data_IF_984890412695
#
_entry.id   IF_984890412695
#
_cell.length_a   1.000
_cell.length_b   1.000
_cell.length_c   1.000
_cell.angle_alpha   90.00
_cell.angle_beta   90.00
_cell.angle_gamma   90.00
#
_symmetry.space_group_name_H-M   'P 1'
#
loop_
_entity.id
_entity.type
_entity.pdbx_description
1 polymer ?
#
# COMPACT_ATOMS: atom_id res chain seq x y z
N UNK A 1 22.71 -20.10 -10.56
CA UNK A 1 21.47 -19.62 -10.81
C UNK A 1 20.74 -19.68 -9.48
N UNK A 2 20.44 -18.38 -9.29
CA UNK A 2 19.57 -18.11 -8.05
C UNK A 2 17.86 -17.54 -8.03
N UNK A 3 17.00 -18.80 -7.39
CA UNK A 3 15.69 -18.97 -7.55
C UNK A 3 15.51 -18.08 -6.53
N UNK A 4 14.00 -17.71 -6.85
CA UNK A 4 12.81 -16.99 -5.74
C UNK A 4 11.57 -17.67 -6.04
N UNK A 5 11.13 -17.55 -4.97
CA UNK A 5 9.31 -17.97 -4.79
C UNK A 5 8.59 -16.75 -4.98
N UNK A 6 7.80 -17.09 -6.09
CA UNK A 6 6.66 -16.01 -5.92
C UNK A 6 6.00 -15.40 -5.14
N UNK A 7 5.75 -14.07 -4.69
CA UNK A 7 5.12 -13.68 -3.34
C UNK A 7 3.46 -14.65 -3.65
N UNK A 8 2.79 -14.13 -4.64
CA UNK A 8 1.54 -14.29 -5.32
C UNK A 8 1.12 -16.17 -5.13
N UNK A 9 1.86 -16.91 -5.75
CA UNK A 9 1.39 -18.18 -6.21
C UNK A 9 2.67 -19.38 -5.68
N UNK A 10 3.51 -19.07 -4.36
CA UNK A 10 4.61 -19.53 -4.24
C UNK A 10 5.26 -20.56 -5.33
N UNK A 11 5.57 -20.20 -6.69
CA UNK A 11 6.27 -21.02 -7.47
C UNK A 11 7.64 -20.16 -7.91
N UNK A 12 8.37 -21.67 -7.52
CA UNK A 12 9.66 -21.05 -7.71
C UNK A 12 10.00 -20.92 -9.30
N UNK A 13 11.19 -19.24 -9.00
CA UNK A 13 10.81 -18.89 -10.77
C UNK A 13 12.60 -18.09 -10.23
N UNK A 14 13.44 -18.31 -11.55
CA UNK A 14 14.54 -17.93 -11.96
C UNK A 14 14.58 -16.90 -11.37
N UNK A 15 15.58 -15.85 -10.98
CA UNK A 15 16.18 -14.52 -10.81
C UNK A 15 16.73 -13.95 -12.05
N UNK A 16 17.89 -14.25 -12.75
CA UNK A 16 18.00 -13.93 -13.77
C UNK A 16 17.41 -14.57 -14.95
N UNK A 17 17.37 -13.10 -15.93
CA UNK A 17 15.91 -13.35 -17.06
C UNK A 17 14.84 -13.62 -17.17
N UNK A 18 14.33 -13.30 -15.78
CA UNK A 18 13.02 -13.20 -15.92
C UNK A 18 13.09 -11.78 -15.61
N UNK A 19 11.68 -11.42 -16.64
CA UNK A 19 11.14 -9.97 -16.72
C UNK A 19 10.24 -9.45 -15.55
N UNK A 20 9.40 -10.91 -15.04
CA UNK A 20 8.81 -10.14 -14.21
C UNK A 20 9.10 -10.64 -12.67
N UNK A 21 10.44 -10.63 -12.32
CA UNK A 21 10.65 -10.41 -10.93
C UNK A 21 10.04 -9.83 -10.14
N UNK A 22 9.82 -10.31 -8.83
CA UNK A 22 9.81 -11.23 -8.26
C UNK A 22 9.05 -12.64 -8.52
N UNK A 23 7.93 -11.93 -8.91
CA UNK A 23 7.08 -13.10 -9.58
C UNK A 23 7.27 -14.10 -10.87
N UNK A 24 6.47 -15.10 -10.89
CA UNK A 24 6.27 -15.81 -11.71
C UNK A 24 5.82 -15.36 -13.19
N UNK A 25 4.85 -14.78 -13.46
CA UNK A 25 4.24 -14.00 -15.14
C UNK A 25 3.49 -12.56 -14.41
N UNK A 26 3.26 -12.14 -15.27
CA UNK A 26 2.55 -10.73 -15.48
C UNK A 26 1.44 -10.88 -14.76
N UNK A 27 0.80 -12.21 -14.96
CA UNK A 27 -0.75 -12.25 -14.20
C UNK A 27 -0.84 -12.15 -12.40
N UNK A 28 0.42 -12.66 -11.64
CA UNK A 28 1.02 -12.71 -10.43
C UNK A 28 1.19 -11.41 -10.06
N UNK A 29 2.00 -10.49 -11.00
CA UNK A 29 2.09 -9.22 -10.40
C UNK A 29 1.12 -8.28 -10.45
N UNK A 30 0.04 -8.49 -11.43
CA UNK A 30 -1.01 -7.97 -11.30
C UNK A 30 -2.13 -8.12 -10.23
N UNK A 31 -2.07 -9.76 -9.81
CA UNK A 31 -2.77 -9.83 -9.08
C UNK A 31 -2.49 -9.50 -7.38
N UNK A 32 -1.02 -9.43 -7.00
CA UNK A 32 -0.40 -8.75 -6.05
C UNK A 32 -0.66 -7.06 -6.10
N UNK A 33 -1.00 -6.99 -7.05
CA UNK A 33 -1.11 -5.26 -7.30
C UNK A 33 -2.64 -4.92 -6.66
N UNK A 34 -3.48 -5.76 -7.48
CA UNK A 34 -4.58 -5.55 -7.16
C UNK A 34 -5.10 -5.62 -5.41
N UNK A 35 -4.43 -6.77 -5.20
CA UNK A 35 -4.17 -7.04 -3.27
C UNK A 35 -4.37 -5.50 -2.74
N UNK A 36 -3.18 -5.32 -2.78
CA UNK A 36 -2.70 -3.58 -2.29
C UNK A 36 -3.89 -2.69 -2.47
N UNK A 37 -4.86 -2.61 -3.47
CA UNK A 37 -5.60 -1.90 -4.12
C UNK A 37 -7.19 -2.50 -2.95
N UNK A 38 -7.14 -3.16 -2.90
CA UNK A 38 -8.14 -4.24 -2.24
C UNK A 38 -7.74 -4.35 -0.85
N UNK A 39 -6.70 -3.54 0.14
CA UNK A 39 -6.69 -3.11 1.41
C UNK A 39 -6.15 -4.60 1.75
N UNK A 40 -5.89 -5.93 1.34
CA UNK A 40 -5.84 -7.17 1.96
C UNK A 40 -4.39 -7.13 2.64
N UNK A 41 -3.37 -6.19 1.84
CA UNK A 41 -2.36 -6.78 2.65
C UNK A 41 -2.40 -5.49 3.94
N UNK A 42 -2.35 -6.18 5.48
CA UNK A 42 -2.42 -5.17 6.64
C UNK A 42 -1.40 -5.92 7.16
N UNK A 43 -0.70 -5.23 8.40
CA UNK A 43 0.05 -5.44 9.50
C UNK A 43 -1.04 -5.01 10.74
N UNK A 44 -1.52 -6.52 11.55
CA UNK A 44 -1.70 -6.12 12.86
C UNK A 44 -1.57 -5.43 13.93
N UNK A 45 -2.28 -3.95 14.14
CA UNK A 45 -1.71 -2.99 14.75
C UNK A 45 -2.47 -3.13 16.48
N UNK A 46 -2.13 -2.18 17.11
CA UNK A 46 -3.05 -1.71 18.49
C UNK A 46 -3.78 -0.87 17.71
N UNK A 47 -5.56 -0.84 17.99
CA UNK A 47 -6.09 0.30 17.77
C UNK A 47 -5.40 2.03 17.12
N UNK A 48 -5.70 2.25 16.30
CA UNK A 48 -5.01 3.69 16.22
C UNK A 48 -5.95 4.32 17.50
N UNK A 49 -5.75 5.45 17.94
CA UNK A 49 -6.62 6.07 19.14
C UNK A 49 -7.20 7.13 17.93
N UNK A 50 -8.98 7.28 18.31
CA UNK A 50 -9.37 8.35 17.33
C UNK A 50 -8.73 9.63 16.94
N UNK A 51 -8.07 10.01 16.30
CA UNK A 51 -7.62 11.83 15.89
C UNK A 51 -9.06 12.12 16.17
N UNK A 52 -9.04 12.95 16.98
CA UNK A 52 -10.06 14.41 17.09
C UNK A 52 -10.50 14.59 15.82
N UNK A 53 -11.49 15.21 15.43
CA UNK A 53 -12.05 15.63 14.53
C UNK A 53 -11.46 17.25 14.00
N UNK A 54 -10.42 17.75 13.77
CA UNK A 54 -9.73 18.48 13.57
C UNK A 54 -10.03 18.41 12.55
N UNK A 55 -11.54 19.59 11.90
CA UNK A 55 -11.40 20.17 10.40
C UNK A 55 -10.17 20.99 9.90
N UNK A 56 -9.78 20.04 8.75
CA UNK A 56 -8.64 20.76 8.11
C UNK A 56 -9.41 22.26 7.69
N UNK A 57 -8.46 23.08 8.35
CA UNK A 57 -8.62 24.58 8.90
C UNK A 57 -8.48 25.19 7.01
N UNK A 58 -9.71 26.08 6.73
CA UNK A 58 -10.02 27.08 5.72
C UNK A 58 -10.62 27.86 6.36
N UNK A 59 -10.01 29.21 6.78
CA UNK A 59 -10.64 30.50 7.22
C UNK A 59 -10.83 30.75 9.10
N UNK A 60 -9.66 31.09 9.42
CA UNK A 60 -9.87 31.45 10.75
C UNK A 60 -10.97 33.01 10.45
N UNK A 61 -11.69 33.18 11.35
CA UNK A 61 -12.82 34.60 11.05
C UNK A 61 -11.36 36.08 11.11
N UNK A 62 -11.52 37.06 10.17
CA UNK A 62 -10.65 38.33 10.23
C UNK A 62 -10.73 38.77 11.51
N UNK A 63 -9.87 39.20 12.27
CA UNK A 63 -9.46 39.85 13.43
C UNK A 63 -10.65 41.11 13.42
N UNK A 64 -11.67 41.41 14.10
CA UNK A 64 -12.72 41.94 14.44
C UNK A 64 -12.31 43.42 14.72
N UNK A 65 -12.47 44.56 13.67
CA UNK A 65 -12.03 45.55 14.05
C UNK A 65 -12.84 46.35 15.03
N UNK A 66 -12.25 46.01 16.06
CA UNK A 66 -12.75 46.83 17.53
C UNK A 66 -12.77 48.40 17.15
N UNK A 67 -13.46 48.95 17.35
CA UNK A 67 -14.68 50.29 17.27
C UNK A 67 -14.09 51.71 18.16
#
# INVERSE_FOLDING_TARGET
>A
MRSVRCPTCRRETPWEGNPQRPFCSDRCRVLDLAAWADERYRIPGEPVPAEPDTPDAPGGPPPGRER
#
